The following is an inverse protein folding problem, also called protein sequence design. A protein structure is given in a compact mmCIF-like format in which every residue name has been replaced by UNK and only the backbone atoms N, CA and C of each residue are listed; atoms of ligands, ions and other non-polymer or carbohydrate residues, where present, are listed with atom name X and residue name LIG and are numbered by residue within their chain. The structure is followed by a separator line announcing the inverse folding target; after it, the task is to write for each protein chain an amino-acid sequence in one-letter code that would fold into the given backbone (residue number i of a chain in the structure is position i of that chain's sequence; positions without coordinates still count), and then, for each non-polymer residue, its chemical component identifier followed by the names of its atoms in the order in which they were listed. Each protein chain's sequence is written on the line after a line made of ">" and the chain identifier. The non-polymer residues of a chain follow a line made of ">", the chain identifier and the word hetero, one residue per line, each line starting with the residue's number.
data_IF_389736625945
#
_entry.id   IF_389736625945
#
_cell.length_a   1.000
_cell.length_b   1.000
_cell.length_c   1.000
_cell.angle_alpha   90.00
_cell.angle_beta   90.00
_cell.angle_gamma   90.00
#
_symmetry.space_group_name_H-M   'P 1'
#
loop_
_entity.id
_entity.type
_entity.pdbx_description
1 polymer ?
#
# COMPACT_ATOMS: atom_id res chain seq x y z
N UNK A 1 -9.12 -12.50 15.02
CA UNK A 1 -10.01 -12.91 14.01
C UNK A 1 -11.07 -12.09 14.64
N UNK A 2 -11.05 -11.15 15.43
CA UNK A 2 -12.50 -10.44 16.69
C UNK A 2 -12.51 -8.83 15.59
N UNK A 3 -11.52 -8.33 15.65
CA UNK A 3 -11.65 -6.61 14.93
C UNK A 3 -12.17 -6.42 13.63
N UNK A 4 -11.86 -7.21 12.82
CA UNK A 4 -12.97 -7.55 11.18
C UNK A 4 -14.72 -7.44 11.33
N UNK A 5 -14.97 -8.51 12.56
CA UNK A 5 -16.33 -9.23 12.37
C UNK A 5 -16.90 -7.50 13.33
N UNK A 6 -16.47 -7.08 14.08
CA UNK A 6 -16.73 -5.59 15.23
C UNK A 6 -17.39 -4.33 14.09
N UNK A 7 -16.78 -4.08 12.50
CA UNK A 7 -16.60 -3.10 11.36
C UNK A 7 -17.94 -3.86 10.61
N UNK A 8 -18.19 -5.54 11.07
CA UNK A 8 -19.46 -5.61 9.79
C UNK A 8 -20.99 -5.95 11.02
N UNK A 9 -20.67 -5.68 12.51
CA UNK A 9 -21.97 -5.97 13.28
C UNK A 9 -22.49 -4.59 13.60
N UNK A 10 -22.34 -3.34 12.90
CA UNK A 10 -23.03 -2.49 13.58
C UNK A 10 -23.97 -2.29 11.69
N UNK A 11 -25.37 -2.64 12.33
CA UNK A 11 -26.36 -2.11 11.37
C UNK A 11 -26.81 -1.49 10.17
N UNK A 12 -25.77 -0.75 9.89
CA UNK A 12 -25.81 -0.04 7.84
C UNK A 12 -25.38 -0.95 6.78
N UNK A 13 -26.47 -0.67 5.72
CA UNK A 13 -26.19 -1.24 4.61
C UNK A 13 -24.79 -1.58 4.11
N UNK A 14 -24.47 -2.87 3.28
CA UNK A 14 -23.56 -3.24 3.04
C UNK A 14 -22.87 -2.52 2.13
N UNK A 15 -23.30 -2.09 1.08
CA UNK A 15 -22.33 -0.98 0.30
C UNK A 15 -22.12 0.25 0.90
N UNK A 16 -22.76 0.78 1.86
CA UNK A 16 -22.11 2.17 2.81
C UNK A 16 -20.98 1.39 3.44
N UNK A 17 -20.93 0.26 4.13
CA UNK A 17 -19.86 -0.01 4.88
C UNK A 17 -18.58 -0.03 4.20
N UNK A 18 -18.98 -1.16 2.67
CA UNK A 18 -17.66 -1.54 1.80
C UNK A 18 -16.88 -0.03 1.20
N UNK A 19 -18.21 0.72 0.91
CA UNK A 19 -17.69 2.58 0.36
C UNK A 19 -16.56 2.97 1.30
N UNK A 20 -17.02 2.74 2.65
CA UNK A 20 -15.97 3.13 3.62
C UNK A 20 -15.25 2.77 3.95
N UNK A 21 -15.09 1.37 4.11
CA UNK A 21 -13.82 0.46 4.39
C UNK A 21 -12.31 0.95 3.17
N UNK A 22 -13.37 0.96 1.65
CA UNK A 22 -12.54 1.09 0.53
C UNK A 22 -11.90 2.76 0.41
N UNK A 23 -12.38 3.76 1.11
CA UNK A 23 -12.08 4.61 1.05
C UNK A 23 -10.94 5.27 1.42
N UNK A 24 -11.30 4.43 3.06
CA UNK A 24 -9.98 4.07 4.35
C UNK A 24 -9.03 3.74 3.76
N UNK A 25 -9.00 2.54 3.20
CA UNK A 25 -7.62 1.76 2.42
C UNK A 25 -7.16 2.15 1.47
N UNK A 26 -7.82 3.12 0.81
CA UNK A 26 -7.25 3.96 -0.56
C UNK A 26 -6.65 5.21 0.18
N UNK A 27 -6.74 5.54 0.86
CA UNK A 27 -6.32 6.62 1.61
C UNK A 27 -5.29 6.35 2.52
N UNK A 28 -5.53 5.30 3.25
CA UNK A 28 -3.92 4.30 3.95
C UNK A 28 -3.54 3.99 3.10
N UNK A 29 -3.30 3.71 1.70
CA UNK A 29 -2.44 3.51 0.77
C UNK A 29 -1.36 4.89 0.44
N UNK A 30 -2.24 5.81 -0.06
CA UNK A 30 -1.65 6.80 -0.44
C UNK A 30 -0.52 7.41 0.61
N UNK A 31 -0.82 7.04 1.57
CA UNK A 31 -0.04 7.47 2.95
C UNK A 31 1.31 6.75 2.98
N UNK A 32 1.18 5.76 3.04
CA UNK A 32 1.95 4.53 3.06
C UNK A 32 3.03 4.77 1.95
N UNK A 33 2.55 4.73 0.20
CA UNK A 33 3.22 5.13 -0.47
C UNK A 33 4.09 6.46 -0.53
N UNK A 34 3.94 7.61 -0.04
CA UNK A 34 4.21 9.19 0.10
C UNK A 34 5.36 9.21 0.96
N UNK A 35 5.23 7.96 2.61
CA UNK A 35 6.38 8.12 2.68
C UNK A 35 7.37 7.22 2.48
N UNK A 36 7.12 5.80 1.64
CA UNK A 36 8.15 5.02 1.43
C UNK A 36 9.19 5.45 0.34
N UNK A 37 8.23 6.27 -0.70
CA UNK A 37 8.91 6.97 -1.57
C UNK A 37 10.02 7.93 -1.29
N UNK A 38 9.89 8.41 -0.50
CA UNK A 38 10.37 9.41 0.41
C UNK A 38 11.80 8.96 1.39
N UNK A 39 11.37 7.53 1.49
CA UNK A 39 12.35 7.20 2.30
C UNK A 39 13.49 6.13 0.77
N UNK A 40 12.68 5.95 -0.37
CA UNK A 40 13.60 5.24 -1.49
C UNK A 40 14.63 6.19 -1.71
N UNK A 41 13.85 7.45 -2.00
CA UNK A 41 14.91 8.78 -2.20
C UNK A 41 16.05 8.74 -1.42
N UNK A 42 15.96 8.78 0.12
CA UNK A 42 17.55 8.72 0.83
C UNK A 42 18.05 7.38 0.44
N UNK A 43 17.16 6.29 0.72
CA UNK A 43 18.12 5.17 0.53
C UNK A 43 19.16 4.89 -0.69
N UNK A 44 18.46 5.76 -1.78
CA UNK A 44 19.54 5.85 -2.98
C UNK A 44 20.80 6.49 -2.79
N UNK A 45 20.61 7.61 -2.25
CA UNK A 45 21.75 9.35 -1.85
C UNK A 45 22.53 8.15 -0.80
N UNK A 46 22.00 7.83 -0.06
CA UNK A 46 22.49 6.21 0.94
C UNK A 46 23.97 5.69 0.33
N UNK A 47 23.49 4.73 -1.02
CA UNK A 47 24.16 4.18 -1.63
C UNK A 47 25.09 4.41 -2.49
N UNK A 48 24.61 5.86 -3.09
CA UNK A 48 25.95 6.56 -3.43
C UNK A 48 27.21 6.46 -2.89
N UNK A 49 26.83 7.28 -1.88
CA UNK A 49 27.81 7.73 -0.49
C UNK A 49 29.01 6.13 -0.04
N UNK A 50 27.99 4.82 -0.09
CA UNK A 50 28.63 3.39 -0.35
C UNK A 50 29.80 3.30 -1.54
N UNK A 51 29.42 3.30 -2.63
CA UNK A 51 29.90 3.39 -3.91
C UNK A 51 31.11 4.22 -3.48
N UNK A 52 30.82 5.36 -3.25
CA UNK A 52 32.05 6.33 -3.37
C UNK A 52 33.24 6.07 -2.53
N UNK A 53 32.78 5.62 -1.24
CA UNK A 53 33.33 5.48 -0.22
C UNK A 53 34.67 3.76 -0.16
N UNK A 54 33.49 3.12 -1.49
CA UNK A 54 34.68 1.76 -1.88
C UNK A 54 33.27 0.79 -0.76
N UNK A 55 32.47 1.10 -0.37
CA UNK A 55 31.75 0.02 0.71
C UNK A 55 31.11 -0.75 -0.29
N UNK A 56 31.59 -1.38 -1.24
CA UNK A 56 30.42 -2.29 -2.04
C UNK A 56 29.89 -3.61 -1.41
N UNK A 57 29.81 -4.30 -0.61
CA UNK A 57 29.49 -5.12 -0.30
C UNK A 57 28.18 -4.70 0.73
N UNK A 58 28.48 -3.26 1.47
CA UNK A 58 27.59 -2.92 2.15
C UNK A 58 26.40 -2.10 1.15
N UNK A 59 27.10 -1.82 -0.25
CA UNK A 59 26.01 -1.45 -1.05
C UNK A 59 25.00 -1.98 -1.56
N UNK A 60 25.89 -3.72 -1.61
CA UNK A 60 25.13 -4.75 -1.90
C UNK A 60 23.38 -5.16 -1.40
N UNK A 61 24.02 -5.44 -0.11
CA UNK A 61 22.94 -5.34 0.93
C UNK A 61 22.37 -4.35 1.03
N UNK A 62 22.22 -3.07 0.99
CA UNK A 62 21.24 -1.98 0.72
C UNK A 62 21.12 -2.03 -0.39
N UNK A 63 21.29 -2.40 -1.70
CA UNK A 63 20.24 -2.33 -3.30
C UNK A 63 19.23 -3.40 -3.26
N UNK A 64 19.69 -4.81 -2.61
CA UNK A 64 18.81 -5.90 -1.72
C UNK A 64 17.40 -5.51 -0.96
N UNK A 65 17.73 -4.18 -0.17
CA UNK A 65 16.55 -3.60 0.23
C UNK A 65 15.98 -2.61 -0.44
N UNK A 66 16.36 -1.92 -1.23
CA UNK A 66 15.68 -0.75 -2.46
C UNK A 66 14.96 -1.81 -3.01
N UNK A 67 15.29 -2.92 -3.38
CA UNK A 67 14.83 -3.52 -4.76
C UNK A 67 13.24 -3.95 -3.84
N UNK A 68 13.36 -4.97 -2.61
CA UNK A 68 11.84 -5.22 -1.85
C UNK A 68 11.06 -3.43 -1.59
N UNK A 69 11.68 -2.81 -0.87
CA UNK A 69 11.24 -1.66 -1.03
C UNK A 69 10.50 -1.55 -2.17
N UNK A 70 11.00 -1.39 -3.34
CA UNK A 70 10.60 -0.78 -4.51
C UNK A 70 8.99 -1.95 -5.23
N UNK A 71 9.46 -3.31 -4.68
CA UNK A 71 8.21 -4.22 -4.79
C UNK A 71 7.19 -4.13 -3.74
N UNK A 72 7.00 -3.39 -3.04
CA UNK A 72 6.45 -3.11 -1.83
C UNK A 72 5.50 -2.38 -2.72
N UNK A 73 5.77 -0.99 -3.37
CA UNK A 73 5.33 0.38 -3.48
C UNK A 73 4.59 -0.93 -5.02
N UNK A 74 5.02 -1.33 -5.73
CA UNK A 74 4.32 -1.82 -7.17
C UNK A 74 3.03 -2.44 -6.28
N UNK A 75 3.09 -3.42 -5.20
CA UNK A 75 2.21 -4.13 -4.60
C UNK A 75 1.18 -2.75 -4.02
N UNK A 76 1.25 -2.01 -3.39
CA UNK A 76 0.16 -0.86 -2.87
C UNK A 76 -0.25 -0.64 -4.48
N UNK A 77 0.66 -0.19 -5.64
CA UNK A 77 -0.52 0.57 -6.66
C UNK A 77 -1.83 -0.95 -7.18
N UNK A 78 -1.39 -2.02 -6.76
CA UNK A 78 -1.96 -3.12 -7.45
C UNK A 78 -2.98 -3.36 -6.80
N UNK A 79 -2.85 -3.01 -5.40
CA UNK A 79 -4.06 -3.15 -4.16
C UNK A 79 -4.89 -1.99 -4.74
N UNK A 80 -4.19 -0.84 -4.64
CA UNK A 80 -4.77 0.18 -4.61
C UNK A 80 -6.03 0.00 -5.95
N UNK A 81 -5.83 -0.04 -7.01
CA UNK A 81 -6.32 -0.72 -8.59
C UNK A 81 -7.58 -1.42 -8.15
N UNK A 82 -7.10 -2.15 -7.39
CA UNK A 82 -8.03 -3.46 -7.15
C UNK A 82 -9.18 -2.69 -6.06
N UNK A 83 -8.50 -1.85 -5.32
CA UNK A 83 -9.84 -1.20 -4.71
C UNK A 83 -10.86 -0.24 -4.81
N UNK A 84 -10.49 0.40 -5.78
CA UNK A 84 -10.83 1.36 -6.88
C UNK A 84 -11.72 0.49 -7.58
N UNK A 85 -11.59 -0.48 -8.57
CA UNK A 85 -12.20 -0.93 -9.08
C UNK A 85 -13.57 -1.74 -8.27
N UNK A 86 -13.36 -2.16 -7.41
CA UNK A 86 -14.38 -2.49 -6.42
C UNK A 86 -15.24 -1.63 -5.83
N UNK A 87 -14.30 0.10 -5.63
CA UNK A 87 -15.32 0.77 -4.96
C UNK A 87 -16.56 1.21 -6.09
N UNK A 88 -16.38 1.14 -7.50
CA UNK A 88 -17.12 1.74 -8.71
C UNK A 88 -17.97 0.28 -9.01
N UNK A 89 -18.10 -0.87 -8.43
CA UNK A 89 -18.79 -2.32 -8.33
C UNK A 89 -19.65 -1.99 -7.53
N UNK A 90 -19.24 -1.23 -6.47
CA UNK A 90 -20.65 -1.68 -4.84
C UNK A 90 -21.84 -1.54 -5.57
N UNK A 91 -22.43 -1.05 -6.22
CA UNK A 91 -23.89 -1.05 -6.88
C UNK A 91 -24.47 -1.90 -7.20
N UNK A 92 -23.51 -2.77 -8.10
CA UNK A 92 -24.11 -4.02 -9.09
C UNK A 92 -23.76 -5.28 -7.51
N UNK A 93 -22.49 -5.08 -6.81
CA UNK A 93 -22.81 -6.33 -6.20
C UNK A 93 -23.78 -5.82 -4.95
N UNK A 94 -24.08 -4.63 -4.50
CA UNK A 94 -25.39 -4.61 -4.02
C UNK A 94 -26.92 -4.67 -4.78
N UNK A 95 -26.66 -4.88 -5.80
CA UNK A 95 -27.84 -5.48 -6.67
C UNK A 95 -27.88 -7.10 -6.85
N UNK A 96 -26.98 -7.46 -6.79
CA UNK A 96 -26.80 -9.20 -7.46
C UNK A 96 -27.20 -9.78 -5.59
N UNK A 97 -27.39 -9.01 -4.78
CA UNK A 97 -27.97 -9.76 -3.18
C UNK A 97 -29.13 -10.46 -2.94
#
# INVERSE_FOLDING_TARGET
>A
MSSLNSLFNRSSPFGTKCKTCLNLIISRIKLLRNRREMQLINMRKEMVQYLQTGQESIARIRVEHIIREQNILAAYEIVELFCEFVLARVPIVEAQK
#
